data_IF_930981057380
#
_entry.id   IF_930981057380
#
_cell.length_a   1.000
_cell.length_b   1.000
_cell.length_c   1.000
_cell.angle_alpha   90.00
_cell.angle_beta   90.00
_cell.angle_gamma   90.00
#
_symmetry.space_group_name_H-M   'P 1'
#
loop_
_entity.id
_entity.type
_entity.pdbx_description
1 polymer ?
#
# COMPACT_ATOMS: atom_id res chain seq x y z
N UNK A 1 12.72 -6.29 40.58
CA UNK A 1 11.84 -5.30 39.41
C UNK A 1 10.37 -5.92 38.69
N UNK A 2 9.29 -5.17 38.84
CA UNK A 2 8.28 -5.90 38.92
C UNK A 2 8.06 -5.71 37.32
N UNK A 3 7.45 -6.32 36.51
CA UNK A 3 7.22 -6.07 34.96
C UNK A 3 6.26 -5.07 35.00
N UNK A 4 6.23 -4.27 34.38
CA UNK A 4 5.05 -3.29 33.91
C UNK A 4 4.75 -3.85 32.93
N UNK A 5 2.81 -4.00 33.77
CA UNK A 5 2.09 -4.41 32.62
C UNK A 5 1.51 -3.41 31.83
N UNK A 6 2.10 -3.74 30.20
CA UNK A 6 1.58 -2.78 29.53
C UNK A 6 0.33 -2.90 29.24
N UNK A 7 0.03 -1.72 29.87
CA UNK A 7 -1.86 -1.40 29.82
C UNK A 7 -1.71 -1.25 28.78
N UNK A 8 -2.63 -1.94 27.89
CA UNK A 8 -2.65 -2.13 26.72
C UNK A 8 -3.98 -0.76 25.66
N UNK A 9 -3.65 0.52 26.44
CA UNK A 9 -4.30 1.46 25.80
C UNK A 9 -3.99 1.18 24.39
N UNK A 10 -5.14 1.54 23.56
CA UNK A 10 -4.96 1.08 21.74
C UNK A 10 -4.54 2.23 21.70
N UNK A 11 -3.19 1.98 21.24
CA UNK A 11 -2.55 3.47 20.49
C UNK A 11 -3.19 3.61 19.51
N UNK A 12 -3.69 5.16 19.37
CA UNK A 12 -4.84 5.91 17.80
C UNK A 12 -3.41 6.63 17.24
N UNK A 13 -4.00 6.00 15.77
CA UNK A 13 -3.18 7.39 14.76
C UNK A 13 -4.06 8.00 14.03
N UNK A 14 -3.80 9.35 13.65
CA UNK A 14 -4.87 10.44 12.93
C UNK A 14 -4.45 9.73 11.73
N UNK A 15 -5.58 9.79 10.44
CA UNK A 15 -5.02 10.05 8.82
C UNK A 15 -5.83 10.43 8.45
N UNK A 16 -5.48 10.92 7.37
CA UNK A 16 -6.30 11.33 6.16
C UNK A 16 -5.54 11.42 4.83
N UNK A 17 -6.87 11.60 4.25
CA UNK A 17 -6.18 11.24 2.25
C UNK A 17 -7.25 12.10 1.64
N UNK A 18 -6.72 12.39 0.58
CA UNK A 18 -7.89 13.00 -0.46
C UNK A 18 -8.72 12.51 -0.54
N UNK A 19 -10.11 12.86 -0.49
CA UNK A 19 -11.49 12.72 -0.36
C UNK A 19 -12.31 11.71 1.24
N UNK A 20 -11.27 11.85 1.94
CA UNK A 20 -11.72 11.53 3.44
C UNK A 20 -11.83 12.59 4.40
N UNK A 21 -12.40 12.57 5.57
CA UNK A 21 -12.46 13.08 6.63
C UNK A 21 -11.49 12.91 7.87
N UNK A 22 -10.94 13.32 8.61
CA UNK A 22 -9.71 13.26 9.20
C UNK A 22 -10.45 11.83 10.18
N UNK A 23 -9.87 11.08 10.53
CA UNK A 23 -10.24 9.98 11.83
C UNK A 23 -9.22 8.99 12.57
N UNK A 24 -9.64 8.50 13.45
CA UNK A 24 -8.29 8.07 13.74
C UNK A 24 -8.76 6.34 13.56
N UNK A 25 -7.42 5.89 14.01
CA UNK A 25 -7.19 4.04 13.62
C UNK A 25 -6.14 3.90 14.67
N UNK A 26 -6.64 2.17 14.96
CA UNK A 26 -5.72 1.63 15.86
C UNK A 26 -4.18 1.59 14.87
N UNK A 27 -2.74 2.10 15.86
CA UNK A 27 -1.46 1.92 15.32
C UNK A 27 -1.46 0.84 15.32
N UNK A 28 -1.76 0.20 13.87
CA UNK A 28 -1.27 -1.16 13.26
C UNK A 28 0.57 -1.18 12.59
N UNK A 29 0.86 -2.40 12.52
CA UNK A 29 2.03 -2.55 12.22
C UNK A 29 2.25 -1.73 10.36
N UNK A 30 0.76 -2.19 10.04
CA UNK A 30 0.42 -1.64 8.52
C UNK A 30 1.22 0.45 8.01
N UNK A 31 1.37 0.85 9.65
CA UNK A 31 2.04 2.38 9.72
C UNK A 31 3.46 2.40 9.34
N UNK A 32 4.56 0.92 9.43
CA UNK A 32 5.60 0.80 9.44
C UNK A 32 6.25 0.97 7.46
N UNK A 33 5.08 0.61 6.78
CA UNK A 33 5.40 1.02 5.27
C UNK A 33 5.22 2.48 5.05
N UNK A 34 4.54 3.66 6.02
CA UNK A 34 4.01 5.22 5.24
C UNK A 34 5.70 5.42 6.33
N UNK A 35 5.78 4.96 7.67
CA UNK A 35 7.36 5.81 8.32
C UNK A 35 8.07 5.30 7.60
N UNK A 36 8.32 4.54 6.61
CA UNK A 36 9.77 3.77 6.20
C UNK A 36 9.55 4.57 4.50
N UNK A 37 8.75 5.07 4.06
CA UNK A 37 8.72 5.62 2.87
C UNK A 37 8.76 7.44 3.29
N UNK A 38 8.15 7.96 4.54
CA UNK A 38 8.51 9.18 5.09
C UNK A 38 10.26 9.33 5.52
N UNK A 39 10.42 8.66 5.92
CA UNK A 39 12.33 8.36 6.23
C UNK A 39 13.15 8.57 4.99
N UNK A 40 12.79 7.70 4.17
CA UNK A 40 13.65 7.36 3.04
C UNK A 40 13.45 8.13 1.55
N UNK A 41 12.52 8.74 1.43
CA UNK A 41 12.01 9.66 0.36
C UNK A 41 11.19 11.07 0.70
N UNK A 42 10.78 11.50 2.35
CA UNK A 42 9.71 12.37 2.71
C UNK A 42 10.60 13.53 2.64
N UNK A 43 10.18 14.82 1.80
CA UNK A 43 10.64 16.24 2.02
C UNK A 43 10.20 17.15 3.28
N UNK A 44 10.49 17.38 4.47
CA UNK A 44 10.29 18.58 5.18
C UNK A 44 9.43 19.68 4.65
N UNK A 45 8.20 19.59 4.97
CA UNK A 45 7.87 21.35 4.80
C UNK A 45 8.66 22.24 5.60
N UNK A 46 8.65 21.84 7.13
CA UNK A 46 8.90 22.76 7.70
C UNK A 46 9.98 22.20 8.63
N UNK A 47 10.75 22.24 9.69
CA UNK A 47 11.42 21.46 10.76
C UNK A 47 12.75 20.32 10.43
N UNK A 48 12.61 20.02 10.67
CA UNK A 48 13.93 18.67 10.61
C UNK A 48 13.72 17.91 9.74
N UNK A 49 14.69 16.85 8.94
CA UNK A 49 14.38 16.13 7.59
C UNK A 49 14.06 15.01 8.46
N UNK A 50 13.29 14.03 7.94
CA UNK A 50 12.55 13.28 8.51
C UNK A 50 13.55 11.82 8.90
N UNK A 51 14.56 12.17 8.45
CA UNK A 51 16.17 10.76 8.81
C UNK A 51 16.61 11.40 10.54
N UNK A 52 16.19 12.36 10.93
CA UNK A 52 16.38 12.90 12.33
C UNK A 52 15.37 12.89 13.44
N UNK A 53 14.30 13.03 12.76
CA UNK A 53 12.92 12.69 13.62
C UNK A 53 12.46 11.40 13.74
N UNK A 54 12.67 10.62 13.18
CA UNK A 54 12.08 9.22 12.89
C UNK A 54 12.97 8.13 13.00
N UNK A 55 13.22 7.31 13.77
CA UNK A 55 14.41 6.26 14.27
C UNK A 55 13.93 5.14 12.99
N UNK A 56 15.43 5.08 12.82
CA UNK A 56 15.46 4.11 11.19
C UNK A 56 15.04 2.49 11.82
N UNK A 57 14.00 2.39 10.74
CA UNK A 57 13.45 0.67 10.83
C UNK A 57 14.41 0.00 10.55
N UNK A 58 14.29 -1.14 11.08
CA UNK A 58 14.66 -2.93 10.42
C UNK A 58 14.04 -2.97 9.13
N UNK A 59 14.66 -3.17 7.76
CA UNK A 59 14.13 -3.74 6.28
C UNK A 59 13.30 -5.01 6.69
N UNK A 60 13.54 -5.99 7.67
CA UNK A 60 12.94 -6.99 7.86
C UNK A 60 11.27 -6.83 8.33
N UNK A 61 11.19 -5.71 9.27
CA UNK A 61 10.02 -5.06 9.63
C UNK A 61 8.98 -4.55 8.79
N UNK A 62 9.80 -3.55 7.86
CA UNK A 62 9.03 -3.18 7.11
C UNK A 62 8.38 -4.42 5.72
N UNK A 63 9.59 -5.08 5.19
CA UNK A 63 8.53 -6.79 4.59
C UNK A 63 7.38 -7.47 5.26
N UNK A 64 7.77 -7.66 6.55
CA UNK A 64 6.98 -8.01 7.57
C UNK A 64 5.50 -7.65 7.41
N UNK A 65 5.25 -6.20 7.65
CA UNK A 65 3.82 -5.43 7.30
C UNK A 65 3.73 -4.82 6.11
N UNK A 66 4.62 -5.14 4.98
CA UNK A 66 4.12 -5.43 3.87
C UNK A 66 3.20 -6.71 2.93
N UNK A 67 3.90 -8.17 4.00
CA UNK A 67 3.03 -9.02 3.90
C UNK A 67 2.06 -8.96 4.60
N UNK A 68 1.70 -8.41 5.69
CA UNK A 68 0.99 -8.20 6.37
C UNK A 68 -0.57 -7.88 5.21
N UNK A 69 0.07 -6.62 5.27
CA UNK A 69 -0.77 -5.76 4.17
C UNK A 69 -1.11 -6.69 2.74
N UNK A 70 -0.37 -7.88 2.30
CA UNK A 70 -0.52 -8.30 1.36
C UNK A 70 -1.88 -9.78 1.56
N UNK A 71 -2.00 -10.03 2.97
CA UNK A 71 -2.61 -10.72 3.24
C UNK A 71 -3.35 -10.61 3.40
N UNK A 72 -4.15 -9.17 3.94
CA UNK A 72 -5.36 -8.38 3.73
C UNK A 72 -6.29 -8.00 2.94
N UNK A 73 -5.26 -7.62 2.02
CA UNK A 73 -5.88 -7.06 0.51
C UNK A 73 -7.06 -8.10 -0.38
N UNK A 74 -6.99 -9.46 0.03
CA UNK A 74 -7.83 -10.53 -0.62
C UNK A 74 -9.19 -10.20 -0.26
N UNK A 75 -9.49 -9.83 1.14
CA UNK A 75 -10.80 -9.40 2.12
C UNK A 75 -10.83 -8.03 1.53
N UNK A 76 -10.36 -6.85 2.00
CA UNK A 76 -10.41 -5.68 1.27
C UNK A 76 -11.15 -5.11 -0.08
N UNK A 77 -10.57 -5.89 -0.95
CA UNK A 77 -10.93 -5.69 -2.21
C UNK A 77 -12.53 -5.88 -2.73
N UNK A 78 -12.95 -6.11 -1.81
CA UNK A 78 -14.72 -6.62 -2.18
C UNK A 78 -15.03 -5.99 -1.83
N UNK A 79 -14.81 -4.47 -0.52
CA UNK A 79 -15.57 -3.84 -0.61
C UNK A 79 -15.10 -2.61 -1.50
N UNK A 80 -14.51 -2.33 -2.65
CA UNK A 80 -13.47 -1.53 -3.33
C UNK A 80 -14.84 -1.66 -4.55
N UNK A 81 -15.54 -1.02 -4.50
CA UNK A 81 -16.63 -0.96 -5.85
C UNK A 81 -16.87 0.12 -6.89
N UNK A 82 -16.08 1.16 -6.18
CA UNK A 82 -15.88 2.17 -7.21
C UNK A 82 -14.46 1.86 -8.07
N UNK A 83 -14.31 2.47 -9.03
CA UNK A 83 -13.06 2.24 -9.96
C UNK A 83 -11.62 2.57 -9.42
N UNK A 84 -11.95 4.14 -8.87
CA UNK A 84 -10.87 4.33 -7.84
C UNK A 84 -10.36 3.46 -6.58
N UNK A 85 -11.19 2.76 -6.21
CA UNK A 85 -10.44 1.90 -4.71
C UNK A 85 -10.22 1.07 -5.93
N UNK A 86 -10.58 0.23 -6.86
CA UNK A 86 -9.99 -0.67 -7.64
C UNK A 86 -8.66 -0.54 -8.32
N UNK A 87 -8.81 0.70 -8.77
CA UNK A 87 -7.03 1.25 -9.45
C UNK A 87 -6.53 1.45 -8.32
N UNK A 88 -7.30 2.00 -7.24
CA UNK A 88 -5.87 2.10 -6.00
C UNK A 88 -5.47 0.50 -5.24
N UNK A 89 -6.18 -0.71 -5.70
CA UNK A 89 -6.09 -1.85 -4.93
C UNK A 89 -4.94 -2.65 -6.12
N UNK A 90 -5.11 -2.56 -7.13
CA UNK A 90 -4.84 -3.24 -8.56
C UNK A 90 -2.81 -2.43 -8.21
N UNK A 91 -2.53 -0.99 -8.11
CA UNK A 91 -1.37 -0.18 -8.24
C UNK A 91 -0.99 -0.84 -6.59
N UNK A 92 -1.64 -0.89 -5.37
CA UNK A 92 -0.99 -0.94 -4.35
C UNK A 92 -0.12 -2.68 -4.43
N UNK A 93 -1.08 -3.71 -4.66
CA UNK A 93 -0.71 -4.83 -5.25
C UNK A 93 0.81 -4.48 -6.04
N UNK A 94 0.61 -3.68 -6.95
CA UNK A 94 1.88 -3.30 -8.31
C UNK A 94 3.36 -3.51 -7.26
N UNK A 95 2.75 -1.65 -6.49
CA UNK A 95 4.03 -1.72 -5.34
C UNK A 95 5.18 -3.03 -4.35
N UNK A 96 3.56 -3.55 -3.73
CA UNK A 96 3.76 -4.98 -3.48
C UNK A 96 4.82 -5.84 -3.78
N UNK A 97 4.53 -6.40 -4.69
CA UNK A 97 5.28 -7.04 -5.79
C UNK A 97 6.67 -6.59 -5.83
N UNK A 98 6.70 -5.41 -6.09
CA UNK A 98 8.13 -4.21 -6.92
C UNK A 98 8.90 -4.55 -5.15
N UNK A 99 8.24 -4.30 -4.26
CA UNK A 99 9.24 -4.29 -2.67
C UNK A 99 9.69 -6.14 -2.56
N UNK A 100 8.65 -6.77 -3.13
CA UNK A 100 8.97 -8.08 -2.69
C UNK A 100 10.45 -8.48 -3.57
N UNK A 101 10.01 -8.31 -5.45
CA UNK A 101 11.49 -8.66 -6.25
C UNK A 101 12.73 -7.65 -6.01
N UNK A 102 12.22 -6.75 -6.13
CA UNK A 102 13.88 -5.87 -6.40
C UNK A 102 13.71 -5.05 -5.03
N UNK A 103 13.14 -5.29 -3.41
CA UNK A 103 13.91 -5.20 -2.18
C UNK A 103 13.62 -3.60 -2.05
N UNK A 104 13.27 -2.68 -2.86
CA UNK A 104 12.79 -1.44 -2.96
C UNK A 104 11.59 -1.12 -3.17
N UNK A 105 11.52 0.11 -2.16
CA UNK A 105 10.07 0.92 -2.62
C UNK A 105 9.92 1.83 -3.99
N UNK A 106 8.77 1.75 -4.40
CA UNK A 106 9.04 2.84 -5.79
C UNK A 106 7.45 3.51 -5.53
N UNK A 107 7.53 4.63 -6.37
CA UNK A 107 5.60 5.38 -6.95
C UNK A 107 5.02 4.01 -7.37
N UNK A 108 3.93 4.43 -7.39
CA UNK A 108 2.67 3.51 -7.68
C UNK A 108 2.94 3.61 -9.37
N UNK A 109 3.29 5.07 -10.55
CA UNK A 109 4.14 4.38 -11.58
C UNK A 109 4.60 4.07 -11.91
N UNK A 110 6.22 3.62 -11.30
CA UNK A 110 7.17 3.26 -11.40
C UNK A 110 6.63 1.23 -11.07
N UNK A 111 6.06 1.26 -9.61
CA UNK A 111 5.35 -0.27 -9.62
C UNK A 111 4.65 -0.86 -10.37
N UNK A 112 3.78 0.17 -11.17
CA UNK A 112 2.88 -0.33 -12.58
C UNK A 112 3.66 -0.86 -13.63
N UNK A 113 4.55 0.16 -14.26
CA UNK A 113 5.28 -0.34 -15.36
C UNK A 113 5.73 -1.12 -15.38
N UNK A 114 6.95 -1.65 -13.92
CA UNK A 114 7.39 -3.12 -13.91
C UNK A 114 6.37 -3.87 -13.85
N UNK A 115 5.26 -3.77 -12.93
CA UNK A 115 3.89 -5.11 -13.01
C UNK A 115 3.60 -4.94 -14.60
N UNK A 116 4.11 -4.25 -14.95
CA UNK A 116 2.95 -4.34 -17.21
C UNK A 116 4.49 -5.54 -17.36
N UNK A 117 5.74 -5.34 -17.09
CA UNK A 117 6.71 -6.36 -17.77
C UNK A 117 6.45 -7.78 -17.34
N UNK A 118 6.77 -8.07 -15.81
CA UNK A 118 6.85 -9.08 -14.99
C UNK A 118 5.54 -9.49 -15.16
N UNK A 119 4.15 -9.74 -15.46
CA UNK A 119 2.82 -9.89 -15.35
C UNK A 119 2.01 -10.07 -17.11
N UNK A 120 2.69 -10.19 -17.60
CA UNK A 120 1.86 -9.83 -18.92
C UNK A 120 -0.04 -10.53 -19.20
N UNK A 121 0.21 -11.25 -18.57
CA UNK A 121 -1.47 -11.73 -19.03
C UNK A 121 -2.31 -10.91 -18.05
N UNK A 122 -1.79 -9.92 -17.26
CA UNK A 122 -2.39 -8.63 -16.24
C UNK A 122 -2.09 -7.81 -16.47
N UNK A 123 -1.30 -7.20 -18.22
CA UNK A 123 -1.09 -5.88 -18.61
C UNK A 123 -2.05 -5.14 -18.85
N UNK A 124 -3.16 -5.71 -19.23
CA UNK A 124 -4.02 -4.90 -19.68
C UNK A 124 -4.70 -4.15 -18.37
N UNK A 125 -5.05 -5.20 -17.51
CA UNK A 125 -5.64 -4.16 -16.20
C UNK A 125 -4.91 -3.42 -15.23
N UNK A 126 -3.34 -3.59 -15.33
CA UNK A 126 -2.42 -2.84 -14.89
C UNK A 126 -2.24 -1.74 -15.48
N UNK A 127 -2.34 -1.43 -16.89
CA UNK A 127 -2.27 -0.28 -17.78
C UNK A 127 -3.58 0.59 -17.59
N UNK A 128 -5.10 0.07 -17.61
CA UNK A 128 -6.06 0.73 -17.19
C UNK A 128 -6.27 1.41 -15.35
N UNK A 129 -5.52 0.54 -14.91
CA UNK A 129 -5.65 1.13 -13.08
C UNK A 129 -4.59 2.10 -13.12
N UNK A 130 -3.30 2.10 -14.12
CA UNK A 130 -2.22 3.63 -13.88
C UNK A 130 -3.03 4.74 -15.08
N UNK A 131 -3.50 4.13 -15.86
CA UNK A 131 -3.89 5.64 -16.43
C UNK A 131 -5.32 6.20 -16.43
N UNK A 132 -5.86 5.05 -15.32
CA UNK A 132 -7.43 6.12 -14.58
C UNK A 132 -7.13 6.76 -13.63
N UNK A 133 -5.71 5.96 -12.72
CA UNK A 133 -5.13 7.17 -11.47
C UNK A 133 -4.42 8.93 -11.92
N UNK A 134 -3.68 8.60 -13.35
CA UNK A 134 -3.01 9.36 -13.52
C UNK A 134 -3.55 10.00 -14.95
N UNK A 135 -4.75 10.03 -15.14
CA UNK A 135 -5.11 10.84 -16.08
C UNK A 135 -6.31 11.32 -15.27
N UNK A 136 -7.04 11.16 -13.93
CA UNK A 136 -8.05 11.82 -13.31
C UNK A 136 -9.27 10.76 -13.51
N UNK A 137 -9.35 9.83 -14.03
CA UNK A 137 -10.57 9.29 -13.74
C UNK A 137 -11.90 9.57 -12.97
N UNK A 138 -13.14 8.93 -13.30
CA UNK A 138 -14.04 9.18 -12.42
C UNK A 138 -14.43 8.27 -11.42
N UNK A 139 -15.07 8.14 -10.37
CA UNK A 139 -15.61 6.77 -10.04
C UNK A 139 -17.13 6.66 -10.40
N UNK A 140 -17.64 7.55 -11.44
CA UNK A 140 -18.60 6.83 -12.11
C UNK A 140 -18.15 6.14 -13.40
N UNK A 141 -17.25 6.09 -13.81
CA UNK A 141 -16.58 5.17 -14.88
C UNK A 141 -16.82 3.44 -14.45
N UNK A 142 -16.90 2.76 -15.87
CA UNK A 142 -17.21 0.98 -15.23
C UNK A 142 -16.26 0.70 -14.38
N UNK A 143 -17.00 0.01 -13.44
CA UNK A 143 -16.18 -0.72 -12.72
C UNK A 143 -15.62 -2.44 -13.31
N UNK A 144 -14.47 -2.74 -12.92
CA UNK A 144 -13.90 -4.23 -13.51
C UNK A 144 -13.57 -4.62 -12.22
N UNK A 145 -14.28 -5.12 -11.23
CA UNK A 145 -14.63 -5.63 -10.01
C UNK A 145 -13.90 -6.59 -9.97
N UNK A 146 -14.49 -7.70 -10.55
CA UNK A 146 -14.14 -9.00 -11.03
C UNK A 146 -12.64 -9.11 -11.19
N UNK A 147 -12.48 -8.65 -12.41
CA UNK A 147 -11.16 -8.57 -12.90
C UNK A 147 -10.09 -7.93 -11.59
N UNK A 148 -10.40 -7.64 -11.23
CA UNK A 148 -9.75 -6.73 -9.91
C UNK A 148 -9.31 -7.72 -8.69
N UNK A 149 -10.52 -8.30 -8.41
CA UNK A 149 -10.89 -9.73 -7.21
C UNK A 149 -9.58 -10.44 -8.01
N UNK A 150 -9.91 -10.84 -8.70
CA UNK A 150 -9.07 -11.96 -9.74
C UNK A 150 -7.26 -11.49 -9.61
N UNK A 151 -7.07 -10.51 -9.84
CA UNK A 151 -5.90 -10.10 -9.97
C UNK A 151 -5.60 -10.42 -8.63
N UNK A 152 -6.07 -9.67 -7.47
CA UNK A 152 -5.77 -9.35 -5.90
C UNK A 152 -5.50 -10.85 -5.61
N UNK A 153 -6.35 -11.34 -5.62
CA UNK A 153 -6.20 -12.89 -5.34
C UNK A 153 -4.59 -13.77 -6.03
N UNK A 154 -4.31 -13.48 -7.09
CA UNK A 154 -3.44 -14.20 -7.78
C UNK A 154 -2.37 -13.35 -7.21
N UNK A 155 -2.22 -12.26 -7.37
CA UNK A 155 -0.84 -11.75 -6.69
C UNK A 155 -0.73 -11.63 -5.63
N UNK A 156 -1.17 -11.40 -4.63
CA UNK A 156 -1.09 -11.79 -3.41
C UNK A 156 -0.90 -13.03 -2.67
N UNK A 157 -1.51 -14.02 -3.54
CA UNK A 157 -0.31 -15.37 -3.69
C UNK A 157 0.57 -15.17 -4.00
N UNK A 158 0.87 -15.13 -5.26
CA UNK A 158 1.94 -14.91 -6.05
C UNK A 158 3.49 -14.32 -4.81
N UNK A 159 2.86 -13.52 -4.21
CA UNK A 159 4.30 -12.60 -3.19
C UNK A 159 3.84 -13.15 -2.30
N UNK A 160 2.92 -14.11 -1.43
CA UNK A 160 3.86 -14.98 -0.29
C UNK A 160 4.51 -15.87 -0.57
N UNK A 161 4.77 -16.88 -2.23
CA UNK A 161 5.61 -17.92 -2.15
C UNK A 161 6.70 -16.81 -2.55
N UNK A 162 7.01 -15.88 -2.21
CA UNK A 162 8.68 -15.00 -2.45
C UNK A 162 9.77 -15.07 -1.51
#
# INVERSE_FOLDING_TARGET
>A
VAAATDDATERLIVRISPGEDIHLLPATSHRLLTWASVRGAGRPLIGLPPSELLPPIDPARVRSAALDHVRDWPSWVLQMRHPGGQAYAVLTLCRALHLFVERSQVSKLRAANYAIAALPDRAELIVWARDWWYAGGSDDDESRHREVTGFVQDVSARIRDL
#
